data_IF_275915659543
#
_entry.id   IF_275915659543
#
_cell.length_a   1.000
_cell.length_b   1.000
_cell.length_c   1.000
_cell.angle_alpha   90.00
_cell.angle_beta   90.00
_cell.angle_gamma   90.00
#
_symmetry.space_group_name_H-M   'P 1'
#
loop_
_entity.id
_entity.type
_entity.pdbx_description
1 polymer ?
#
# COMPACT_ATOMS: atom_id res chain seq x y z
N UNK A 1 -25.28 40.31 -17.14
CA UNK A 1 -25.85 39.11 -15.67
C UNK A 1 -24.62 38.38 -15.76
N UNK A 2 -23.53 39.16 -15.43
CA UNK A 2 -22.87 37.57 -14.86
C UNK A 2 -22.92 37.26 -13.68
N UNK A 3 -23.50 35.76 -13.52
CA UNK A 3 -23.45 34.83 -12.38
C UNK A 3 -21.74 34.95 -12.61
N UNK A 4 -21.50 35.23 -11.38
CA UNK A 4 -20.24 35.23 -9.83
C UNK A 4 -20.55 33.67 -9.55
N UNK A 5 -19.77 32.93 -10.51
CA UNK A 5 -19.84 31.73 -10.23
C UNK A 5 -18.42 31.39 -8.91
N UNK A 6 -19.48 32.15 -7.50
CA UNK A 6 -18.72 31.74 -6.40
C UNK A 6 -17.42 31.01 -6.31
N UNK A 7 -16.21 31.05 -6.25
CA UNK A 7 -14.99 29.58 -6.19
C UNK A 7 -15.47 29.24 -5.05
N UNK A 8 -16.00 27.64 -5.05
CA UNK A 8 -16.26 27.08 -4.09
C UNK A 8 -15.08 27.05 -3.17
N UNK A 9 -15.49 27.60 -1.87
CA UNK A 9 -14.44 27.66 -0.68
C UNK A 9 -13.44 26.26 -0.96
N UNK A 10 -12.44 25.94 -1.03
CA UNK A 10 -11.30 24.67 -0.83
C UNK A 10 -11.72 24.18 0.60
N UNK A 11 -12.60 23.37 1.11
CA UNK A 11 -12.82 22.45 2.26
C UNK A 11 -11.53 21.70 2.60
N UNK A 12 -10.94 21.30 2.00
CA UNK A 12 -9.80 20.17 2.25
C UNK A 12 -8.13 20.81 2.56
N UNK A 13 -8.19 22.04 1.51
CA UNK A 13 -6.85 22.52 1.68
C UNK A 13 -6.05 22.26 3.68
N UNK A 14 -6.89 22.93 4.28
CA UNK A 14 -6.84 23.17 5.85
C UNK A 14 -6.48 21.96 6.07
N UNK A 15 -7.03 21.33 5.86
CA UNK A 15 -6.96 19.71 7.13
C UNK A 15 -5.55 18.71 5.90
N UNK A 16 -5.64 19.16 4.95
CA UNK A 16 -4.46 18.42 4.26
C UNK A 16 -3.16 19.31 4.65
N UNK A 17 -3.53 20.52 5.07
CA UNK A 17 -1.90 21.45 5.44
C UNK A 17 -1.67 21.01 7.07
N UNK A 18 -2.73 20.45 7.74
CA UNK A 18 -2.64 19.96 8.86
C UNK A 18 -1.93 18.52 9.11
N UNK A 19 -2.43 17.80 7.97
CA UNK A 19 -2.35 16.35 8.18
C UNK A 19 -0.19 16.40 7.37
N UNK A 20 0.10 17.17 7.05
CA UNK A 20 1.06 17.79 6.37
C UNK A 20 2.49 18.27 7.46
N UNK A 21 1.41 18.80 8.30
CA UNK A 21 2.34 19.50 9.66
C UNK A 21 2.07 18.34 10.51
N UNK A 22 2.04 17.37 9.96
CA UNK A 22 1.62 16.24 11.71
C UNK A 22 0.98 16.52 12.66
N UNK A 23 -0.09 17.40 12.23
CA UNK A 23 -1.09 18.08 13.65
C UNK A 23 -2.08 17.02 13.28
N UNK A 24 -1.64 15.64 13.42
CA UNK A 24 -2.86 14.68 12.79
C UNK A 24 -4.16 14.58 13.39
N UNK A 25 -4.08 14.88 15.11
CA UNK A 25 -5.13 15.25 15.80
C UNK A 25 -6.39 16.23 15.64
N UNK A 26 -5.85 17.35 14.77
CA UNK A 26 -6.63 18.40 14.67
C UNK A 26 -6.89 18.46 13.40
N UNK A 27 -6.13 17.92 12.76
CA UNK A 27 -6.85 17.16 11.02
C UNK A 27 -7.87 16.07 10.84
N UNK A 28 -7.57 15.62 11.62
CA UNK A 28 -9.51 14.49 12.62
C UNK A 28 -9.94 15.35 13.02
N UNK A 29 -9.77 16.23 13.72
CA UNK A 29 -11.47 17.00 13.76
C UNK A 29 -11.86 18.07 13.14
N UNK A 30 -11.17 19.03 11.98
CA UNK A 30 -11.29 19.51 11.31
C UNK A 30 -11.96 18.59 10.22
N UNK A 31 -11.69 17.35 9.72
CA UNK A 31 -12.22 16.71 8.92
C UNK A 31 -13.64 15.90 9.18
N UNK A 32 -13.44 15.47 10.67
CA UNK A 32 -15.28 15.19 11.35
C UNK A 32 -15.90 16.48 11.39
N UNK A 33 -15.26 17.60 11.23
CA UNK A 33 -16.65 18.63 11.29
C UNK A 33 -16.80 19.30 9.59
N UNK A 34 -16.06 18.87 8.61
CA UNK A 34 -16.53 18.42 7.73
C UNK A 34 -17.48 17.80 7.58
N UNK A 35 -17.37 16.43 7.87
CA UNK A 35 -18.39 15.42 7.72
C UNK A 35 -19.68 15.81 7.95
N UNK A 36 -19.76 16.32 9.78
CA UNK A 36 -20.99 17.16 10.06
C UNK A 36 -22.11 18.26 9.15
N UNK A 37 -21.53 18.63 8.51
CA UNK A 37 -22.14 19.57 7.07
C UNK A 37 -23.23 18.83 6.20
N UNK A 38 -23.97 19.57 6.50
CA UNK A 38 -25.53 18.75 5.10
C UNK A 38 -25.42 18.87 3.73
N UNK A 39 -23.97 19.81 2.92
CA UNK A 39 -23.66 20.48 2.03
C UNK A 39 -23.14 19.69 0.97
N UNK A 40 -22.16 18.35 1.68
CA UNK A 40 -21.65 17.30 1.10
C UNK A 40 -21.89 16.64 0.22
N UNK A 41 -21.37 17.17 -1.44
CA UNK A 41 -21.25 16.07 -2.00
C UNK A 41 -21.02 14.78 -2.16
N UNK A 42 -21.14 14.04 -3.35
CA UNK A 42 -20.71 12.60 -2.88
C UNK A 42 -19.17 12.36 -3.06
N UNK A 43 -18.31 13.36 -3.51
CA UNK A 43 -17.27 13.04 -4.22
C UNK A 43 -16.52 13.43 -2.79
N UNK A 44 -16.98 15.10 -2.58
CA UNK A 44 -16.45 15.74 -1.35
C UNK A 44 -16.50 14.81 -0.24
N UNK A 45 -17.41 13.71 0.13
CA UNK A 45 -17.77 13.15 1.15
C UNK A 45 -16.97 11.86 1.24
N UNK A 46 -16.42 11.33 -0.01
CA UNK A 46 -15.21 10.25 -0.13
C UNK A 46 -14.31 10.91 -0.35
N UNK A 47 -13.97 11.95 -0.62
CA UNK A 47 -12.32 12.63 -0.55
C UNK A 47 -12.10 12.56 1.10
N UNK A 48 -13.42 12.91 2.47
CA UNK A 48 -13.71 13.48 3.66
C UNK A 48 -13.04 12.18 3.91
N UNK A 49 -13.86 10.77 3.74
CA UNK A 49 -13.65 9.59 3.92
C UNK A 49 -11.84 9.05 4.17
N UNK A 50 -11.96 9.58 2.66
CA UNK A 50 -10.28 8.92 2.29
C UNK A 50 -9.52 9.70 3.45
N UNK A 51 -9.61 11.45 3.22
CA UNK A 51 -7.95 12.22 4.19
C UNK A 51 -8.62 11.90 5.72
N UNK A 52 -9.72 11.34 5.94
CA UNK A 52 -10.10 10.78 7.41
C UNK A 52 -9.33 9.97 8.00
N UNK A 53 -9.27 8.72 7.00
CA UNK A 53 -8.76 7.17 7.28
C UNK A 53 -7.07 7.26 7.30
N UNK A 54 -6.55 8.43 6.23
CA UNK A 54 -5.13 8.51 6.32
C UNK A 54 -4.73 9.07 7.40
N UNK A 55 -5.72 9.98 7.92
CA UNK A 55 -5.50 10.25 9.52
C UNK A 55 -5.12 9.31 10.74
N UNK A 56 -6.53 8.79 10.73
CA UNK A 56 -6.63 7.62 11.32
C UNK A 56 -5.48 6.62 11.44
N UNK A 57 -4.55 6.26 9.89
CA UNK A 57 -3.75 5.49 9.90
C UNK A 57 -2.47 6.19 10.36
N UNK A 58 -1.91 7.33 10.82
CA UNK A 58 -1.19 7.80 11.25
C UNK A 58 -1.29 8.31 12.69
N UNK A 59 -2.29 7.63 13.18
CA UNK A 59 -2.42 7.35 14.65
C UNK A 59 -2.62 6.11 14.78
N UNK A 60 -2.38 5.49 14.32
CA UNK A 60 -2.43 3.90 14.13
C UNK A 60 -3.57 3.33 14.64
N UNK A 61 -4.98 3.67 14.67
CA UNK A 61 -6.01 3.46 14.64
C UNK A 61 -6.56 2.74 13.37
N UNK A 62 -6.14 1.56 13.10
CA UNK A 62 -6.36 0.84 11.90
C UNK A 62 -7.49 0.20 11.91
N UNK A 63 -8.41 -0.29 12.52
CA UNK A 63 -9.40 -1.02 12.21
C UNK A 63 -10.76 0.44 12.08
N UNK A 64 -10.50 1.43 12.68
CA UNK A 64 -11.05 3.07 12.22
C UNK A 64 -11.21 3.09 11.31
N UNK A 65 -9.31 3.23 10.56
CA UNK A 65 -9.23 3.66 8.89
C UNK A 65 -9.43 2.56 8.17
N UNK A 66 -10.05 1.46 8.57
CA UNK A 66 -10.40 0.53 7.35
C UNK A 66 -12.04 0.41 7.51
N UNK A 67 -12.63 0.73 8.30
CA UNK A 67 -14.24 1.21 8.35
C UNK A 67 -14.26 2.24 7.51
N UNK A 68 -13.75 3.25 7.83
CA UNK A 68 -13.87 5.04 6.73
C UNK A 68 -13.35 4.74 5.33
N UNK A 69 -12.43 3.30 4.99
CA UNK A 69 -12.59 3.25 3.75
C UNK A 69 -13.71 2.15 3.37
N UNK A 70 -13.56 1.82 3.65
CA UNK A 70 -15.39 0.75 3.31
C UNK A 70 -16.61 1.37 3.19
N UNK A 71 -16.73 2.63 4.15
CA UNK A 71 -17.80 3.79 3.93
C UNK A 71 -17.27 4.32 2.50
N UNK A 72 -16.35 4.89 2.41
CA UNK A 72 -15.57 5.21 0.87
C UNK A 72 -15.95 4.85 -0.16
N UNK A 73 -15.71 3.42 0.26
CA UNK A 73 -16.11 2.35 -1.13
C UNK A 73 -17.60 2.33 -1.38
N UNK A 74 -18.75 2.23 -0.04
CA UNK A 74 -20.28 2.73 -0.51
C UNK A 74 -20.72 3.96 -1.22
N UNK A 75 -19.63 5.06 -0.95
CA UNK A 75 -20.37 6.19 -1.64
C UNK A 75 -19.86 6.17 -2.90
N UNK A 76 -18.49 5.47 -2.90
CA UNK A 76 -17.92 5.65 -4.59
C UNK A 76 -18.90 4.43 -5.37
N UNK A 77 -19.29 3.68 -4.87
CA UNK A 77 -20.27 2.62 -5.63
C UNK A 77 -21.52 2.88 -6.33
N UNK A 78 -21.92 4.40 -5.18
CA UNK A 78 -23.14 4.72 -5.56
C UNK A 78 -22.74 6.18 -6.30
N UNK A 79 -21.60 5.89 -6.89
CA UNK A 79 -21.85 7.41 -7.90
C UNK A 79 -22.14 7.07 -8.88
N UNK A 80 -21.75 8.64 -10.34
CA UNK A 80 -22.95 8.41 -11.26
C UNK A 80 -21.46 8.54 -12.41
N UNK A 81 -20.30 9.08 -11.29
CA UNK A 81 -19.19 9.41 -12.70
C UNK A 81 -18.16 8.67 -12.61
N UNK A 82 -18.49 7.63 -13.36
CA UNK A 82 -17.44 6.53 -14.18
C UNK A 82 -16.33 6.64 -14.09
N UNK A 83 -15.79 7.28 -14.27
CA UNK A 83 -13.97 7.07 -14.44
C UNK A 83 -13.26 7.51 -13.25
N UNK A 84 -13.60 8.56 -12.90
CA UNK A 84 -13.01 9.37 -11.41
C UNK A 84 -13.73 8.14 -10.41
N UNK A 85 -14.74 7.51 -10.33
CA UNK A 85 -15.11 6.61 -9.63
C UNK A 85 -13.96 4.93 -9.49
N UNK A 86 -13.95 4.75 -10.91
CA UNK A 86 -13.14 3.33 -10.90
C UNK A 86 -11.66 3.97 -10.51
N UNK A 87 -11.13 5.02 -10.52
CA UNK A 87 -9.82 4.96 -10.30
C UNK A 87 -9.46 5.35 -8.70
N UNK A 88 -11.23 5.72 -8.12
CA UNK A 88 -10.76 6.33 -6.69
C UNK A 88 -11.04 5.00 -6.18
N UNK A 89 -11.99 3.70 -6.80
CA UNK A 89 -12.24 2.20 -5.89
C UNK A 89 -10.96 1.80 -5.67
N UNK A 90 -9.87 1.03 -7.09
CA UNK A 90 -8.67 1.30 -6.81
C UNK A 90 -7.74 1.71 -6.09
N UNK A 91 -7.94 3.01 -5.78
CA UNK A 91 -7.47 3.54 -4.98
C UNK A 91 -7.30 3.19 -2.95
N UNK A 92 -8.33 2.81 -3.16
CA UNK A 92 -9.29 2.43 -1.85
C UNK A 92 -9.00 1.15 -1.88
N UNK A 93 -9.37 0.41 -2.51
CA UNK A 93 -8.46 -1.22 -2.10
C UNK A 93 -6.73 -1.29 -1.78
N UNK A 94 -6.31 -0.50 -2.84
CA UNK A 94 -5.15 -0.06 -2.00
C UNK A 94 -4.96 0.52 -0.98
N UNK A 95 -5.65 1.20 -0.47
CA UNK A 95 -5.56 2.06 0.78
C UNK A 95 -5.91 0.79 1.80
N UNK A 96 -6.99 0.15 1.73
CA UNK A 96 -7.19 -0.86 2.29
C UNK A 96 -5.79 -1.80 2.59
N UNK A 97 -5.68 -2.53 2.01
CA UNK A 97 -4.59 -3.26 1.82
C UNK A 97 -3.09 -2.65 2.25
N UNK A 98 -2.92 -1.80 2.14
CA UNK A 98 -1.46 -1.04 3.10
C UNK A 98 -2.02 -0.98 4.84
N UNK A 99 -2.98 -0.53 4.89
CA UNK A 99 -3.70 -1.00 6.44
C UNK A 99 -3.61 -2.01 6.65
N UNK A 100 -4.24 -2.95 6.14
CA UNK A 100 -4.13 -4.89 6.65
C UNK A 100 -2.20 -4.87 6.71
N UNK A 101 -1.68 -4.54 5.60
CA UNK A 101 -0.42 -4.87 6.20
C UNK A 101 0.18 -3.92 7.48
N UNK A 102 0.16 -2.66 7.46
CA UNK A 102 0.81 -1.96 8.98
C UNK A 102 -0.45 -2.63 10.02
N UNK A 103 -0.87 -3.60 9.99
CA UNK A 103 -1.78 -4.26 11.10
C UNK A 103 -1.11 -5.93 10.95
N UNK A 104 -0.04 -6.11 10.38
CA UNK A 104 0.47 -7.64 10.02
C UNK A 104 -0.20 -8.46 10.09
N UNK A 105 -1.42 -8.21 9.14
CA UNK A 105 -2.58 -9.01 8.72
C UNK A 105 -2.10 -9.20 7.15
N UNK A 106 -1.05 -10.01 6.62
CA UNK A 106 -0.94 -10.47 5.42
C UNK A 106 -1.94 -10.58 4.92
N UNK A 107 -2.44 -11.69 5.12
CA UNK A 107 -3.41 -12.41 4.12
C UNK A 107 -4.48 -11.64 4.02
N UNK A 108 -5.01 -10.67 4.91
CA UNK A 108 -5.94 -9.94 4.25
C UNK A 108 -5.42 -8.75 2.68
N UNK A 109 -4.42 -8.55 3.79
CA UNK A 109 -3.17 -7.27 2.31
C UNK A 109 -3.51 -7.62 1.15
N UNK A 110 -2.81 -9.09 1.13
CA UNK A 110 -2.78 -9.74 -0.60
C UNK A 110 -3.70 -9.87 -0.88
N UNK A 111 -5.09 -10.02 0.06
CA UNK A 111 -6.48 -10.26 -0.80
C UNK A 111 -6.82 -9.47 -1.26
N UNK A 112 -7.02 -8.00 -0.20
CA UNK A 112 -7.08 -6.50 -1.08
C UNK A 112 -6.11 -5.76 -2.04
N UNK A 113 -4.96 -6.37 -2.07
CA UNK A 113 -4.09 -5.79 -3.74
C UNK A 113 -4.37 -6.90 -4.76
N UNK A 114 -4.72 -7.73 -4.69
CA UNK A 114 -5.01 -8.91 -5.31
C UNK A 114 -6.73 -8.28 -5.84
N UNK A 115 -7.63 -7.85 -5.45
CA UNK A 115 -8.90 -7.20 -5.77
C UNK A 115 -8.64 -5.78 -6.65
N UNK A 116 -7.48 -4.80 -5.94
CA UNK A 116 -7.24 -3.81 -6.63
C UNK A 116 -6.73 -4.07 -8.18
N UNK A 117 -5.90 -5.01 -8.26
CA UNK A 117 -5.40 -5.52 -9.70
C UNK A 117 -6.18 -6.18 -10.85
N UNK A 118 -7.34 -6.88 -9.79
CA UNK A 118 -8.36 -7.13 -11.11
C UNK A 118 -9.73 -5.77 -11.36
N UNK A 119 -9.74 -5.10 -10.45
CA UNK A 119 -10.52 -3.88 -10.59
C UNK A 119 -9.88 -3.20 -11.71
N UNK A 120 -8.25 -2.96 -11.28
CA UNK A 120 -7.80 -2.39 -12.60
C UNK A 120 -7.44 -2.83 -13.81
N UNK A 121 -7.32 -4.45 -13.99
CA UNK A 121 -7.35 -4.80 -15.63
C UNK A 121 -8.62 -5.17 -15.76
N UNK A 122 -9.74 -4.83 -15.25
CA UNK A 122 -11.38 -5.08 -16.09
C UNK A 122 -11.86 -3.78 -16.12
N UNK A 123 -11.60 -2.76 -15.67
CA UNK A 123 -12.07 -1.46 -15.80
C UNK A 123 -10.91 -0.07 -16.13
N UNK A 124 -10.01 -0.16 -16.08
CA UNK A 124 -8.79 0.81 -16.06
C UNK A 124 -7.36 0.28 -16.41
N UNK A 125 -6.70 0.85 -17.26
CA UNK A 125 -5.59 0.69 -17.99
C UNK A 125 -4.99 1.90 -17.76
N UNK A 126 -4.32 1.48 -16.05
CA UNK A 126 -3.31 2.57 -15.22
C UNK A 126 -2.25 1.73 -15.15
N UNK A 127 -0.99 1.55 -15.43
CA UNK A 127 0.27 1.58 -15.36
C UNK A 127 0.57 1.35 -14.35
N UNK A 128 0.87 3.36 -13.89
CA UNK A 128 1.41 3.63 -12.77
C UNK A 128 0.46 2.79 -11.66
N UNK A 129 -0.51 2.42 -11.68
CA UNK A 129 -1.42 1.98 -10.10
C UNK A 129 -0.84 0.67 -9.93
N UNK A 130 -1.40 -0.15 -11.38
CA UNK A 130 -0.78 -1.46 -11.11
C UNK A 130 1.17 -1.70 -11.29
N UNK A 131 1.89 -0.93 -11.46
CA UNK A 131 2.92 -0.46 -10.47
C UNK A 131 3.47 -0.16 -9.07
N UNK A 132 2.46 0.54 -8.87
CA UNK A 132 2.08 0.68 -6.56
C UNK A 132 1.57 -0.67 -6.27
N UNK A 133 0.58 -1.80 -6.97
CA UNK A 133 0.03 -2.59 -6.05
C UNK A 133 1.22 -3.80 -6.36
N UNK A 134 2.31 -3.92 -7.46
CA UNK A 134 2.95 -4.78 -7.54
C UNK A 134 3.96 -4.69 -6.67
N UNK A 135 4.66 -2.95 -6.17
CA UNK A 135 5.26 -2.75 -5.06
C UNK A 135 4.54 -3.04 -3.43
N UNK A 136 3.41 -2.70 -3.58
CA UNK A 136 2.38 -3.08 -2.45
C UNK A 136 2.92 -4.87 -1.75
N UNK A 137 2.60 -5.46 -3.00
CA UNK A 137 2.97 -7.14 -3.20
C UNK A 137 3.97 -7.55 -2.72
N UNK A 138 5.24 -6.14 -3.28
CA UNK A 138 6.35 -7.26 -2.86
C UNK A 138 6.90 -6.80 -1.51
N UNK A 139 6.38 -5.76 -0.91
CA UNK A 139 6.77 -5.32 0.56
C UNK A 139 5.94 -6.18 1.41
N UNK A 140 4.84 -6.72 0.97
CA UNK A 140 4.13 -7.63 1.73
C UNK A 140 5.00 -8.99 1.86
N UNK A 141 5.38 -9.20 1.02
CA UNK A 141 5.72 -10.73 0.58
C UNK A 141 7.39 -10.26 1.06
N UNK A 142 8.28 -9.57 1.48
CA UNK A 142 9.45 -8.81 1.95
C UNK A 142 9.12 -9.05 3.26
N UNK A 143 7.87 -8.61 4.31
CA UNK A 143 7.60 -9.00 5.65
C UNK A 143 7.50 -10.56 5.80
N UNK A 144 6.67 -11.06 5.02
CA UNK A 144 6.49 -12.25 5.17
C UNK A 144 8.18 -12.88 5.33
N UNK A 145 8.85 -12.46 5.07
CA UNK A 145 10.57 -13.77 4.39
C UNK A 145 9.83 -13.89 3.27
N UNK A 146 9.39 -13.95 2.10
CA UNK A 146 9.48 -14.79 0.60
C UNK A 146 9.76 -13.83 -0.80
N UNK A 147 11.11 -13.78 -0.10
CA UNK A 147 11.85 -13.12 -0.53
C UNK A 147 11.77 -13.04 -2.31
N UNK A 148 11.79 -14.33 -3.22
CA UNK A 148 11.74 -14.65 -3.92
C UNK A 148 11.09 -14.38 -4.89
N UNK A 149 9.05 -14.28 -4.28
CA UNK A 149 8.44 -13.60 -4.67
C UNK A 149 8.22 -12.28 -4.48
N UNK A 150 9.03 -11.40 -3.52
CA UNK A 150 9.09 -10.52 -3.37
C UNK A 150 9.48 -9.61 -4.58
N UNK A 151 10.80 -10.44 -5.01
CA UNK A 151 11.71 -10.29 -6.07
C UNK A 151 10.99 -9.88 -7.64
N UNK A 152 10.27 -10.82 -7.79
CA UNK A 152 9.58 -11.29 -9.11
C UNK A 152 8.30 -10.14 -9.35
N UNK A 153 7.63 -9.64 -8.08
CA UNK A 153 6.63 -8.20 -7.80
C UNK A 153 7.73 -6.99 -7.97
N UNK A 154 8.72 -6.85 -7.32
CA UNK A 154 9.55 -5.82 -7.75
C UNK A 154 9.96 -5.19 -9.17
N UNK A 155 10.26 -6.64 -9.78
CA UNK A 155 10.86 -7.06 -11.25
C UNK A 155 9.89 -6.56 -12.24
N UNK A 156 8.47 -6.80 -11.76
CA UNK A 156 7.00 -6.48 -12.14
C UNK A 156 6.71 -5.11 -12.60
N UNK A 157 7.12 -4.30 -11.23
CA UNK A 157 6.66 -3.26 -10.90
C UNK A 157 7.28 -2.18 -11.73
N UNK A 158 8.96 -2.97 -11.99
CA UNK A 158 9.91 -2.13 -12.32
C UNK A 158 9.86 -2.04 -14.03
N UNK A 159 9.90 -2.97 -14.48
CA UNK A 159 9.45 -2.94 -16.00
C UNK A 159 8.09 -1.95 -16.66
N UNK A 160 6.93 -1.93 -15.70
CA UNK A 160 6.32 -1.23 -15.86
C UNK A 160 6.34 0.85 -15.69
N UNK A 161 7.22 0.99 -14.52
CA UNK A 161 7.96 2.03 -14.47
C UNK A 161 8.64 2.30 -15.44
N UNK A 162 9.43 1.50 -16.03
CA UNK A 162 10.53 1.57 -17.38
C UNK A 162 9.88 2.13 -18.77
N UNK A 163 8.45 1.44 -19.11
CA UNK A 163 8.36 1.47 -20.01
C UNK A 163 7.32 2.84 -20.15
N UNK A 164 7.19 2.86 -18.91
CA UNK A 164 5.85 4.23 -19.13
C UNK A 164 6.93 5.90 -18.24
N UNK A 165 7.92 5.61 -17.69
CA UNK A 165 8.25 6.87 -17.36
C UNK A 165 10.17 6.23 -17.50
N UNK A 166 10.71 6.35 -18.78
CA UNK A 166 12.26 6.25 -18.88
C UNK A 166 13.29 7.54 -17.59
N UNK A 167 12.38 8.54 -17.61
CA UNK A 167 13.12 9.46 -16.37
C UNK A 167 12.55 9.75 -14.98
N UNK A 168 11.81 8.72 -14.32
CA UNK A 168 11.15 8.91 -13.12
C UNK A 168 12.55 8.27 -12.16
N UNK A 169 13.76 8.75 -12.09
CA UNK A 169 14.64 8.08 -11.03
C UNK A 169 14.03 8.36 -9.49
N UNK A 170 13.52 8.94 -9.19
CA UNK A 170 12.87 8.39 -8.04
C UNK A 170 12.01 6.89 -7.30
N UNK A 171 11.38 7.34 -8.55
CA UNK A 171 10.62 5.44 -8.17
C UNK A 171 11.39 4.20 -8.63
N UNK A 172 12.36 4.47 -9.09
CA UNK A 172 13.28 3.20 -9.78
C UNK A 172 14.33 3.79 -8.06
N UNK A 173 14.86 4.56 -7.54
CA UNK A 173 16.01 4.64 -6.27
C UNK A 173 15.04 3.93 -5.26
N UNK A 174 13.67 4.08 -5.51
CA UNK A 174 12.67 3.30 -4.33
C UNK A 174 13.15 1.87 -4.58
N UNK A 175 12.42 1.59 -5.08
CA UNK A 175 12.46 0.03 -5.76
C UNK A 175 13.35 -0.66 -5.89
N UNK A 176 14.64 0.00 -6.51
CA UNK A 176 16.37 -0.41 -6.37
C UNK A 176 16.33 -0.59 -4.89
N UNK A 177 16.25 0.74 -3.86
CA UNK A 177 16.46 0.39 -2.65
C UNK A 177 16.18 -0.45 -2.17
N UNK A 178 14.76 -1.01 -2.31
CA UNK A 178 13.94 -2.19 -1.50
C UNK A 178 14.33 -3.40 -2.22
N UNK A 179 14.81 -3.82 -2.89
CA UNK A 179 15.55 -4.74 -3.74
C UNK A 179 16.71 -4.93 -2.96
N UNK A 180 17.68 -3.70 -3.09
CA UNK A 180 19.13 -3.68 -2.29
C UNK A 180 19.07 -4.76 -0.87
N UNK A 181 18.04 -4.10 -0.29
CA UNK A 181 17.60 -4.91 1.28
C UNK A 181 17.37 -6.06 1.15
N UNK A 182 16.18 -6.43 -0.25
CA UNK A 182 15.98 -7.46 0.18
C UNK A 182 16.96 -8.62 -0.33
N UNK A 183 17.90 -8.52 -1.09
CA UNK A 183 19.29 -9.51 -1.90
C UNK A 183 20.76 -9.26 -0.85
N UNK A 184 20.91 -8.47 -0.01
CA UNK A 184 21.44 -8.74 1.04
C UNK A 184 20.65 -9.59 2.32
N UNK A 185 19.43 -9.44 2.56
CA UNK A 185 18.84 -10.63 3.37
C UNK A 185 18.64 -11.95 2.65
N UNK A 186 18.39 -11.86 1.64
CA UNK A 186 18.48 -13.13 0.71
C UNK A 186 20.32 -13.93 0.98
N UNK A 187 21.04 -12.96 0.81
CA UNK A 187 22.47 -13.16 1.12
C UNK A 187 22.89 -13.67 2.53
N UNK A 188 22.31 -13.15 3.65
CA UNK A 188 22.24 -13.22 4.52
C UNK A 188 21.74 -14.88 5.14
N UNK A 189 20.67 -15.43 4.91
CA UNK A 189 20.17 -16.57 5.06
C UNK A 189 20.44 -17.45 4.15
N UNK A 190 21.29 -17.30 3.01
CA UNK A 190 21.89 -18.17 2.48
C UNK A 190 23.43 -18.42 3.48
N UNK A 191 23.90 -17.64 3.56
CA UNK A 191 25.24 -17.75 4.37
C UNK A 191 24.78 -18.74 5.87
N UNK A 192 23.77 -18.33 6.68
CA UNK A 192 23.11 -18.53 7.92
C UNK A 192 22.66 -20.61 7.30
N UNK A 193 22.03 -20.73 6.17
CA UNK A 193 21.62 -22.00 6.20
C UNK A 193 23.26 -22.84 5.23
N UNK A 194 24.07 -22.53 5.09
CA UNK A 194 25.70 -23.40 4.64
C UNK A 194 25.83 -23.18 6.28
N UNK A 195 25.84 -22.47 7.01
CA UNK A 195 26.62 -22.45 8.20
C UNK A 195 25.87 -23.70 8.96
N UNK A 196 24.52 -23.37 9.52
CA UNK A 196 23.55 -24.45 10.29
C UNK A 196 24.35 -25.86 9.32
N UNK A 197 24.08 -26.35 8.61
CA UNK A 197 24.05 -27.41 7.33
C UNK A 197 25.86 -27.89 7.67
N UNK A 198 27.09 -26.93 7.81
CA UNK A 198 28.38 -27.49 8.51
C UNK A 198 27.91 -27.46 9.83
N UNK A 199 26.82 -26.93 10.53
CA UNK A 199 26.87 -27.11 12.09
C UNK A 199 26.64 -28.75 12.29
N UNK A 200 25.33 -29.37 11.49
CA UNK A 200 24.52 -30.68 11.53
C UNK A 200 25.60 -31.29 10.91
N UNK A 201 26.33 -31.13 9.97
CA UNK A 201 27.39 -32.12 9.30
C UNK A 201 28.64 -32.05 10.42
N UNK A 202 29.48 -31.16 10.81
CA UNK A 202 30.65 -31.31 11.76
C UNK A 202 30.24 -31.87 13.18
N UNK A 203 28.99 -32.10 13.75
CA UNK A 203 28.26 -32.26 15.35
C UNK A 203 28.15 -34.01 14.78
N UNK A 204 28.27 -34.64 13.87
CA UNK A 204 27.61 -35.99 13.69
C UNK A 204 28.58 -37.01 13.12
N UNK A 205 29.66 -36.40 13.35
CA UNK A 205 31.00 -37.18 12.06
C UNK A 205 31.91 -37.78 12.93
N UNK A 206 32.26 -38.03 14.03
CA UNK A 206 33.08 -38.79 14.78
C UNK A 206 32.88 -40.48 15.92
N UNK A 207 31.43 -40.89 15.64
CA UNK A 207 31.20 -41.89 16.70
C UNK A 207 31.21 -43.19 15.85
N UNK A 208 30.67 -43.49 14.81
CA UNK A 208 30.14 -44.78 14.18
C UNK A 208 31.11 -45.37 13.44
N UNK A 209 32.06 -45.59 12.60
CA UNK A 209 32.74 -45.98 11.78
C UNK A 209 34.29 -46.57 12.24
N UNK A 210 34.58 -46.83 13.43
CA UNK A 210 35.30 -47.55 14.12
C UNK A 210 35.03 -48.92 14.89
N UNK A 211 34.05 -49.51 15.05
CA UNK A 211 33.85 -50.59 15.79
C UNK A 211 33.32 -51.82 15.09
N UNK A 212 33.75 -52.15 13.53
CA UNK A 212 33.28 -53.16 12.92
C UNK A 212 34.91 -53.68 12.41
N UNK A 213 35.48 -53.56 12.58
CA UNK A 213 36.33 -55.37 12.25
C UNK A 213 36.91 -56.41 13.33
#
# INVERSE_FOLDING_TARGET
MTSTVAKRKDLFSPGDWLYWSCEYLKAREYFQDILKQPSLNASDLSRCYRSLAAVEVELKNYDEAIKLYEQQLDVLQKMSDIENQLEAITWCYISIGKVYWLKSNFDEAIAYQHRALEHIQSYLTSPTQISAVYKNLANIFTSTKEFQIALEYFEKALSIDDECHPKNYLQFGQTYANMGTLTESLRSLSKRSQTIIFLFNGSTCTKFFNSII
#
